data_IF_360391512592
#
_entry.id   IF_360391512592
#
_cell.length_a   1.000
_cell.length_b   1.000
_cell.length_c   1.000
_cell.angle_alpha   90.00
_cell.angle_beta   90.00
_cell.angle_gamma   90.00
#
_symmetry.space_group_name_H-M   'P 1'
#
loop_
_entity.id
_entity.type
_entity.pdbx_description
1 polymer ?
#
# COMPACT_ATOMS: atom_id res chain seq x y z
N UNK A 1 -17.07 -7.96 17.71
CA UNK A 1 -17.84 -8.07 18.84
C UNK A 1 -18.94 -7.21 19.46
N UNK A 2 -20.15 -6.87 19.86
CA UNK A 2 -20.74 -5.52 20.38
C UNK A 2 -20.12 -5.27 21.70
N UNK A 3 -20.58 -4.51 22.48
CA UNK A 3 -20.09 -3.99 23.75
C UNK A 3 -20.61 -4.72 24.77
N UNK A 4 -20.31 -5.01 25.56
CA UNK A 4 -20.71 -5.74 27.15
C UNK A 4 -21.71 -4.90 27.75
N UNK A 5 -22.67 -5.19 27.81
CA UNK A 5 -23.35 -4.11 28.61
C UNK A 5 -24.63 -4.94 29.73
N UNK A 6 -24.28 -4.77 31.42
CA UNK A 6 -24.76 -5.01 32.37
C UNK A 6 -26.21 -5.23 32.54
N UNK A 7 -26.63 -4.58 31.83
CA UNK A 7 -28.21 -3.82 32.03
C UNK A 7 -29.07 -3.33 30.20
N UNK A 8 -29.59 -4.40 29.59
CA UNK A 8 -30.93 -4.21 28.72
C UNK A 8 -30.30 -3.33 27.93
N UNK A 9 -29.76 -4.28 26.37
CA UNK A 9 -30.43 -4.00 25.27
C UNK A 9 -29.87 -5.60 24.85
N UNK A 10 -31.00 -6.19 24.74
CA UNK A 10 -31.28 -7.39 24.28
C UNK A 10 -30.54 -7.96 23.11
N UNK A 11 -30.85 -7.20 21.84
CA UNK A 11 -30.13 -6.79 20.77
C UNK A 11 -28.70 -7.20 20.45
N UNK A 12 -27.88 -6.25 21.40
CA UNK A 12 -26.13 -6.80 21.35
C UNK A 12 -25.81 -7.67 21.86
N UNK A 13 -26.83 -8.58 22.62
CA UNK A 13 -26.31 -9.48 23.10
C UNK A 13 -26.89 -11.16 22.06
N UNK A 14 -27.71 -10.50 21.19
CA UNK A 14 -28.11 -11.85 20.41
C UNK A 14 -27.18 -11.32 19.00
N UNK A 15 -26.87 -10.27 18.75
CA UNK A 15 -26.02 -10.29 17.49
C UNK A 15 -24.71 -10.94 18.47
N UNK A 16 -24.36 -10.73 19.44
CA UNK A 16 -22.75 -11.53 20.16
C UNK A 16 -23.24 -12.77 19.94
N UNK A 17 -24.05 -13.35 19.92
CA UNK A 17 -24.41 -14.86 19.75
C UNK A 17 -24.66 -15.54 18.73
N UNK A 18 -25.00 -14.40 17.39
CA UNK A 18 -25.03 -15.20 16.38
C UNK A 18 -23.56 -15.15 15.61
N UNK A 19 -22.77 -13.83 15.91
CA UNK A 19 -21.77 -14.32 15.44
C UNK A 19 -20.67 -15.66 16.00
N UNK A 20 -20.54 -15.74 17.16
CA UNK A 20 -20.39 -16.86 18.44
C UNK A 20 -20.99 -18.32 17.11
N UNK A 21 -22.24 -18.18 16.52
CA UNK A 21 -22.63 -19.25 16.02
C UNK A 21 -22.20 -20.03 14.39
N UNK A 22 -22.01 -18.40 13.81
CA UNK A 22 -21.33 -17.82 12.68
C UNK A 22 -19.68 -19.02 12.72
N UNK A 23 -19.31 -18.33 13.72
CA UNK A 23 -17.81 -19.00 14.01
C UNK A 23 -17.99 -20.25 14.09
N UNK A 24 -18.52 -21.18 15.01
CA UNK A 24 -19.00 -22.32 15.45
C UNK A 24 -19.59 -23.19 14.10
N UNK A 25 -20.38 -22.54 13.17
CA UNK A 25 -20.74 -23.17 11.91
C UNK A 25 -19.16 -23.24 10.89
N UNK A 26 -18.07 -22.23 10.78
CA UNK A 26 -17.01 -22.49 10.44
C UNK A 26 -16.34 -23.65 11.19
N UNK A 27 -16.24 -23.55 11.89
CA UNK A 27 -15.40 -24.75 12.72
C UNK A 27 -15.81 -26.16 12.21
N UNK A 28 -17.08 -26.31 12.47
CA UNK A 28 -17.57 -27.34 12.31
C UNK A 28 -17.69 -27.59 10.83
N UNK A 29 -17.67 -26.41 9.50
CA UNK A 29 -17.62 -26.65 7.99
C UNK A 29 -16.28 -26.93 7.95
N UNK A 30 -15.45 -26.36 8.36
CA UNK A 30 -14.26 -26.37 7.92
C UNK A 30 -12.97 -28.16 8.61
N UNK A 31 -13.85 -28.85 9.32
CA UNK A 31 -13.45 -29.86 9.91
C UNK A 31 -11.98 -29.87 10.11
N UNK A 32 -11.44 -28.82 10.79
CA UNK A 32 -9.92 -28.13 11.40
C UNK A 32 -9.88 -28.77 12.88
N UNK A 33 -8.86 -29.61 13.33
CA UNK A 33 -8.74 -29.79 14.73
C UNK A 33 -7.41 -29.16 15.53
N UNK A 34 -6.89 -28.09 14.64
CA UNK A 34 -6.14 -27.13 15.27
C UNK A 34 -6.36 -25.70 14.85
N UNK A 35 -7.20 -25.12 16.06
CA UNK A 35 -8.12 -23.71 16.12
C UNK A 35 -7.08 -22.82 16.56
N UNK A 36 -6.90 -21.64 16.48
CA UNK A 36 -6.58 -20.47 17.08
C UNK A 36 -7.57 -19.21 16.87
N UNK A 37 -8.36 -18.91 17.96
CA UNK A 37 -9.50 -18.10 17.51
C UNK A 37 -9.29 -16.84 18.30
N UNK A 38 -9.04 -15.48 18.01
CA UNK A 38 -8.87 -14.48 19.01
C UNK A 38 -8.97 -12.87 17.72
N UNK A 39 -9.12 -12.29 18.95
CA UNK A 39 -9.95 -10.42 19.08
C UNK A 39 -10.59 -10.00 20.03
N UNK A 40 -10.98 -9.19 19.65
CA UNK A 40 -11.60 -7.78 20.54
C UNK A 40 -13.06 -8.47 20.69
N UNK A 41 -13.29 -9.43 21.70
CA UNK A 41 -14.28 -10.19 22.64
C UNK A 41 -15.68 -8.86 22.88
N UNK A 42 -14.98 -7.64 23.42
CA UNK A 42 -15.50 -6.41 24.17
C UNK A 42 -16.37 -7.30 25.54
N UNK A 43 -15.31 -7.98 25.88
CA UNK A 43 -15.73 -8.61 27.19
C UNK A 43 -14.96 -8.97 27.90
N UNK A 44 -15.10 -8.66 29.18
CA UNK A 44 -13.67 -8.90 30.38
C UNK A 44 -14.52 -10.35 31.18
N UNK A 45 -13.81 -11.40 31.31
CA UNK A 45 -13.34 -12.51 31.48
C UNK A 45 -13.80 -12.49 33.40
N UNK A 46 -13.82 -11.90 33.80
CA UNK A 46 -13.88 -11.71 35.17
C UNK A 46 -14.83 -11.22 35.76
N UNK A 47 -16.04 -10.67 34.73
CA UNK A 47 -17.48 -10.25 35.01
C UNK A 47 -18.40 -11.10 35.13
N UNK A 48 -18.08 -12.17 35.52
CA UNK A 48 -18.95 -13.42 35.19
C UNK A 48 -20.45 -13.18 35.60
N UNK A 49 -21.15 -12.28 35.91
CA UNK A 49 -22.51 -11.62 35.87
C UNK A 49 -22.30 -11.17 34.53
N UNK A 50 -21.71 -10.79 33.29
CA UNK A 50 -22.44 -10.66 32.27
C UNK A 50 -22.82 -12.12 31.60
N UNK A 51 -23.76 -11.57 30.87
CA UNK A 51 -24.35 -12.39 29.51
C UNK A 51 -23.00 -12.34 28.52
N UNK A 52 -22.50 -11.58 27.62
CA UNK A 52 -21.53 -11.81 26.63
C UNK A 52 -20.94 -12.84 27.65
N UNK A 53 -20.25 -12.47 28.60
CA UNK A 53 -18.80 -13.77 29.45
C UNK A 53 -19.66 -14.59 29.68
N UNK A 54 -20.94 -14.97 29.83
CA UNK A 54 -21.51 -16.17 29.74
C UNK A 54 -21.62 -17.37 28.30
N UNK A 55 -22.39 -16.16 27.51
CA UNK A 55 -22.35 -17.07 26.02
C UNK A 55 -21.26 -17.54 25.38
N UNK A 56 -19.87 -16.34 25.86
CA UNK A 56 -18.75 -16.77 25.24
C UNK A 56 -18.03 -17.77 25.82
N UNK A 57 -18.42 -18.11 27.54
CA UNK A 57 -17.99 -19.45 27.62
C UNK A 57 -18.31 -20.22 27.47
N UNK A 58 -19.82 -21.00 26.83
CA UNK A 58 -20.28 -21.92 26.49
C UNK A 58 -20.13 -21.97 25.33
N UNK A 59 -19.87 -21.10 24.26
CA UNK A 59 -19.35 -21.21 22.50
C UNK A 59 -17.84 -22.05 22.44
N UNK A 60 -16.90 -21.27 23.93
CA UNK A 60 -15.54 -21.85 24.43
C UNK A 60 -15.71 -23.59 24.71
N UNK A 61 -16.45 -24.05 25.44
CA UNK A 61 -16.96 -25.12 25.97
C UNK A 61 -17.18 -26.57 25.07
N UNK A 62 -18.21 -25.91 24.28
CA UNK A 62 -19.02 -26.49 23.29
C UNK A 62 -18.04 -26.83 22.10
N UNK A 63 -17.11 -25.78 21.52
CA UNK A 63 -16.56 -25.89 20.50
C UNK A 63 -15.00 -26.68 21.12
N UNK A 64 -15.04 -27.24 22.23
CA UNK A 64 -13.72 -27.37 22.84
C UNK A 64 -12.36 -26.53 22.92
N UNK A 65 -12.61 -25.37 22.65
CA UNK A 65 -11.62 -24.51 23.37
C UNK A 65 -11.41 -24.49 24.53
N UNK A 66 -9.95 -23.43 24.20
CA UNK A 66 -9.47 -22.94 25.79
C UNK A 66 -8.92 -21.54 25.82
N UNK A 67 -9.79 -20.92 26.99
CA UNK A 67 -8.88 -19.97 27.37
C UNK A 67 -7.42 -19.55 27.63
N UNK A 68 -6.54 -19.04 27.46
CA UNK A 68 -5.10 -19.09 27.84
C UNK A 68 -4.79 -18.27 28.64
N UNK A 69 -5.81 -17.40 29.18
CA UNK A 69 -5.22 -16.68 30.78
C UNK A 69 -5.30 -17.46 31.87
N UNK A 70 -5.65 -18.48 32.30
CA UNK A 70 -5.71 -19.52 33.31
C UNK A 70 -4.11 -20.12 33.00
N UNK A 71 -3.07 -20.14 31.88
CA UNK A 71 -1.42 -20.78 31.48
C UNK A 71 -0.75 -20.02 32.64
N UNK A 72 -0.04 -20.65 32.76
CA UNK A 72 1.43 -20.03 33.87
C UNK A 72 2.19 -18.86 32.94
N UNK A 73 2.29 -19.19 31.32
CA UNK A 73 2.87 -18.17 31.06
C UNK A 73 2.42 -17.24 29.98
N UNK A 74 0.99 -16.77 30.93
CA UNK A 74 0.03 -16.02 30.47
C UNK A 74 0.50 -14.65 31.01
N UNK A 75 0.88 -13.91 30.53
CA UNK A 75 2.09 -12.14 31.13
C UNK A 75 0.46 -11.29 30.45
N UNK A 76 -0.35 -11.39 30.59
CA UNK A 76 -1.31 -9.98 30.33
C UNK A 76 -2.04 -9.60 31.20
N UNK A 77 -1.08 -8.00 31.36
CA UNK A 77 -1.90 -7.22 32.38
C UNK A 77 -3.37 -6.54 32.24
N UNK A 78 -3.43 -5.61 30.96
CA UNK A 78 -4.63 -5.50 30.39
C UNK A 78 -4.51 -5.06 28.62
N UNK A 79 -5.51 -5.42 27.53
CA UNK A 79 -5.83 -4.88 26.40
C UNK A 79 -6.07 -3.72 26.29
N UNK A 80 -6.85 -3.15 27.13
CA UNK A 80 -7.97 -1.76 26.73
C UNK A 80 -7.39 -1.00 27.90
N UNK A 81 -6.95 0.37 27.43
CA UNK A 81 -6.53 1.54 28.31
C UNK A 81 -7.98 2.45 27.82
N UNK A 82 -9.03 3.08 28.30
CA UNK A 82 -9.77 3.94 27.84
C UNK A 82 -9.18 5.61 28.44
N UNK A 83 -8.72 6.48 27.52
CA UNK A 83 -8.00 7.26 27.78
C UNK A 83 -8.66 8.50 28.70
N UNK A 84 -9.91 8.73 28.48
CA UNK A 84 -10.61 9.29 29.38
C UNK A 84 -10.40 9.31 30.93
N UNK A 85 -11.02 8.16 31.35
CA UNK A 85 -10.69 7.44 32.74
C UNK A 85 -9.30 6.81 33.07
N UNK A 86 -8.51 6.19 32.20
CA UNK A 86 -7.45 5.62 32.82
C UNK A 86 -8.05 4.56 33.16
N UNK A 87 -9.25 3.86 33.44
CA UNK A 87 -9.48 2.68 33.35
C UNK A 87 -9.01 1.46 32.46
N UNK A 88 -8.59 0.12 32.92
CA UNK A 88 -8.73 -0.60 32.06
C UNK A 88 -9.03 -2.18 32.28
N UNK A 89 -9.10 -2.77 30.96
CA UNK A 89 -9.93 -3.46 30.71
C UNK A 89 -9.47 -4.96 29.86
N UNK A 90 -9.72 -6.12 29.88
CA UNK A 90 -8.71 -7.23 29.20
C UNK A 90 -10.22 -7.47 28.28
N UNK A 91 -10.04 -7.04 26.99
CA UNK A 91 -11.21 -7.22 26.19
C UNK A 91 -10.48 -7.92 24.68
N UNK A 92 -9.43 -8.08 24.32
CA UNK A 92 -9.15 -9.15 23.91
C UNK A 92 -8.33 -10.14 24.34
N UNK A 93 -8.66 -11.54 23.54
CA UNK A 93 -8.62 -12.69 23.79
C UNK A 93 -8.13 -13.76 22.98
N UNK A 94 -7.10 -14.79 23.12
CA UNK A 94 -7.15 -15.73 22.62
C UNK A 94 -7.80 -17.12 23.02
N UNK A 95 -8.24 -17.75 22.20
CA UNK A 95 -9.01 -19.24 22.27
C UNK A 95 -8.19 -19.96 21.60
N UNK A 96 -7.90 -21.12 22.03
CA UNK A 96 -7.20 -22.03 21.29
C UNK A 96 -7.80 -23.79 21.75
N UNK A 97 -7.69 -24.48 20.50
CA UNK A 97 -8.21 -25.75 20.76
C UNK A 97 -7.33 -26.50 21.71
N UNK A 98 -8.56 -27.92 22.46
CA UNK A 98 -7.49 -28.68 23.30
C UNK A 98 -6.07 -29.07 22.82
N UNK A 99 -6.10 -28.96 21.53
CA UNK A 99 -4.86 -30.21 21.27
C UNK A 99 -3.36 -29.13 21.59
N UNK A 100 -3.57 -27.82 21.36
CA UNK A 100 -2.62 -26.58 21.14
C UNK A 100 -2.64 -26.14 22.38
N UNK A 101 -2.92 -26.32 23.22
CA UNK A 101 -2.59 -25.95 24.63
C UNK A 101 -1.18 -26.00 24.96
N UNK A 102 -0.87 -26.85 25.17
CA UNK A 102 0.26 -27.81 25.51
C UNK A 102 1.79 -27.04 24.61
N UNK A 103 1.34 -26.37 23.51
CA UNK A 103 1.90 -25.58 22.38
C UNK A 103 2.18 -24.35 22.90
N UNK A 104 1.49 -23.64 23.79
CA UNK A 104 1.25 -22.71 23.76
C UNK A 104 2.87 -21.93 24.33
N UNK A 105 3.54 -21.25 23.97
CA UNK A 105 5.00 -20.81 24.29
C UNK A 105 4.40 -19.56 25.54
N UNK A 106 4.05 -18.58 25.12
CA UNK A 106 4.05 -17.41 25.64
C UNK A 106 3.00 -16.84 25.19
N UNK A 107 1.82 -15.67 26.19
CA UNK A 107 0.86 -14.86 25.64
C UNK A 107 1.19 -13.31 26.39
N UNK A 108 1.57 -12.58 26.33
CA UNK A 108 2.07 -10.80 26.32
C UNK A 108 1.19 -9.53 25.32
N UNK A 109 1.09 -8.91 26.60
CA UNK A 109 0.51 -7.26 25.46
C UNK A 109 2.16 -6.52 25.07
N UNK A 110 1.62 -6.37 23.91
CA UNK A 110 3.03 -4.83 23.93
C UNK A 110 2.17 -3.49 23.99
N UNK A 111 3.02 -2.97 24.95
CA UNK A 111 2.24 -2.04 25.36
C UNK A 111 3.60 -0.86 24.62
N UNK A 112 3.21 -0.80 23.18
CA UNK A 112 3.42 0.40 22.43
C UNK A 112 3.14 2.14 23.00
N UNK A 113 4.20 2.38 23.70
CA UNK A 113 3.93 3.71 24.03
C UNK A 113 3.14 4.79 22.68
N UNK A 114 3.54 4.65 21.43
CA UNK A 114 3.37 5.25 19.93
C UNK A 114 2.37 4.45 18.97
N UNK A 115 1.76 3.50 19.76
CA UNK A 115 0.05 2.98 19.65
C UNK A 115 -1.04 4.61 19.58
N UNK A 116 -1.24 4.56 18.62
CA UNK A 116 -2.47 5.47 18.36
C UNK A 116 -3.97 4.74 18.64
N UNK A 117 -3.88 3.78 19.00
CA UNK A 117 -5.07 2.76 19.63
C UNK A 117 -5.42 3.24 21.40
N UNK A 118 -6.66 3.23 21.48
CA UNK A 118 -6.28 2.45 23.09
C UNK A 118 -6.69 1.54 23.94
N UNK A 119 -6.07 0.50 22.81
CA UNK A 119 -6.02 -1.21 22.51
C UNK A 119 -4.50 -1.47 22.34
N UNK A 120 -4.17 -2.59 22.88
CA UNK A 120 -2.77 -2.86 23.04
C UNK A 120 -3.14 -3.92 22.32
N UNK A 121 -1.74 -4.25 21.90
CA UNK A 121 -1.68 -6.22 20.71
C UNK A 121 -1.36 -6.78 21.58
N UNK A 122 -2.18 -7.92 21.67
CA UNK A 122 -1.73 -9.44 22.29
C UNK A 122 -1.08 -9.70 21.72
N UNK A 123 -0.46 -10.93 22.07
CA UNK A 123 0.66 -11.60 21.49
C UNK A 123 0.93 -12.87 21.74
N UNK A 124 0.76 -13.69 20.80
CA UNK A 124 0.35 -15.26 20.77
C UNK A 124 1.54 -16.11 20.15
N UNK A 125 2.63 -16.64 20.64
CA UNK A 125 3.79 -17.39 20.61
C UNK A 125 3.38 -18.76 20.67
N UNK A 126 3.42 -19.81 19.47
CA UNK A 126 3.22 -20.92 19.33
C UNK A 126 4.11 -21.63 19.20
N UNK A 127 4.47 -23.05 19.62
CA UNK A 127 5.41 -23.89 18.89
C UNK A 127 5.20 -25.40 18.15
N UNK A 128 4.53 -24.70 16.98
CA UNK A 128 4.00 -25.65 16.16
C UNK A 128 4.74 -25.92 15.00
N UNK A 129 4.74 -27.26 14.51
CA UNK A 129 5.60 -27.80 13.06
C UNK A 129 4.78 -27.76 12.05
N UNK A 130 5.10 -26.65 11.28
CA UNK A 130 3.86 -26.21 10.32
C UNK A 130 4.95 -26.95 9.12
N UNK A 131 4.43 -27.94 8.18
CA UNK A 131 5.02 -28.08 6.78
C UNK A 131 4.83 -27.11 6.01
N UNK A 132 6.26 -26.52 5.59
CA UNK A 132 6.51 -24.86 5.05
C UNK A 132 5.24 -25.40 3.69
N UNK A 133 4.63 -23.87 4.07
CA UNK A 133 3.65 -24.09 2.46
C UNK A 133 4.34 -22.95 2.28
N UNK A 134 5.08 -23.52 1.09
CA UNK A 134 5.69 -22.60 0.22
C UNK A 134 4.52 -21.59 -0.42
N UNK A 135 4.01 -20.70 -0.23
CA UNK A 135 2.97 -19.73 -0.44
C UNK A 135 3.65 -19.72 -2.09
N UNK A 136 2.82 -19.41 -2.66
CA UNK A 136 2.68 -20.00 -4.12
C UNK A 136 3.66 -18.20 -4.55
N UNK A 137 4.40 -18.22 -5.28
CA UNK A 137 5.58 -17.48 -5.65
C UNK A 137 4.81 -15.79 -4.85
N UNK A 138 5.13 -15.66 -3.92
CA UNK A 138 5.45 -14.23 -2.83
C UNK A 138 6.21 -13.56 -4.45
N UNK A 139 4.68 -12.71 -5.20
CA UNK A 139 5.72 -11.90 -5.92
C UNK A 139 7.05 -11.07 -5.97
N UNK A 140 8.45 -11.63 -6.37
CA UNK A 140 9.16 -11.37 -5.58
C UNK A 140 9.82 -9.95 -5.40
N UNK A 141 9.53 -9.28 -4.11
CA UNK A 141 9.26 -7.79 -3.42
C UNK A 141 10.28 -7.33 -4.48
N UNK A 142 9.87 -6.30 -5.43
CA UNK A 142 10.11 -5.32 -6.42
C UNK A 142 11.37 -5.18 -5.81
N UNK A 143 12.73 -5.53 -6.16
CA UNK A 143 14.03 -5.44 -5.85
C UNK A 143 14.39 -3.49 -6.02
N UNK A 144 15.59 -3.41 -5.49
CA UNK A 144 15.88 -2.07 -5.59
C UNK A 144 16.22 -1.26 -7.02
N UNK A 145 14.95 -0.59 -8.13
CA UNK A 145 15.20 -0.80 -9.42
C UNK A 145 15.68 0.56 -9.79
N UNK A 146 16.94 0.05 -11.09
CA UNK A 146 18.08 1.08 -11.17
C UNK A 146 17.65 2.21 -12.03
N UNK A 147 18.25 3.37 -11.34
CA UNK A 147 17.52 4.35 -11.81
C UNK A 147 18.51 5.24 -12.78
N UNK A 148 18.37 4.61 -14.54
CA UNK A 148 18.74 5.14 -15.62
C UNK A 148 18.51 6.56 -15.56
N UNK A 149 17.57 7.57 -15.17
CA UNK A 149 17.46 8.71 -15.26
C UNK A 149 18.88 9.70 -14.44
N UNK A 150 19.32 8.83 -13.27
CA UNK A 150 20.29 9.11 -12.49
C UNK A 150 21.78 8.82 -12.70
N UNK A 151 21.59 7.83 -13.32
CA UNK A 151 23.37 7.59 -14.33
C UNK A 151 24.05 8.94 -14.31
N UNK A 152 25.65 9.11 -13.86
CA UNK A 152 26.64 9.66 -14.78
C UNK A 152 27.13 8.98 -15.97
N UNK A 153 27.95 10.22 -16.69
CA UNK A 153 29.04 9.04 -17.35
C UNK A 153 29.50 7.88 -16.48
N UNK A 154 29.89 8.08 -15.99
CA UNK A 154 30.96 7.44 -15.24
C UNK A 154 30.37 6.03 -14.78
N UNK A 155 29.02 6.02 -14.33
CA UNK A 155 27.91 5.04 -14.17
C UNK A 155 27.81 4.46 -15.63
N UNK A 156 27.57 4.74 -16.64
CA UNK A 156 27.50 4.08 -17.72
C UNK A 156 28.80 3.60 -18.54
N UNK A 157 29.99 4.41 -17.95
CA UNK A 157 31.00 4.02 -18.85
C UNK A 157 31.73 2.71 -18.06
N UNK A 158 31.31 2.51 -16.28
CA UNK A 158 31.56 1.16 -15.63
C UNK A 158 30.43 0.08 -15.94
N UNK A 159 29.45 0.73 -16.57
CA UNK A 159 28.16 -0.56 -16.86
C UNK A 159 28.65 -1.26 -17.84
N UNK A 160 29.16 -0.25 -19.04
CA UNK A 160 29.82 -1.35 -20.59
C UNK A 160 31.12 -1.65 -20.32
N UNK A 161 31.70 -1.29 -19.30
CA UNK A 161 32.88 -2.24 -19.07
C UNK A 161 33.10 -3.80 -18.09
N UNK A 162 32.05 -3.62 -17.35
CA UNK A 162 31.64 -4.62 -16.25
C UNK A 162 30.80 -5.41 -17.22
N UNK A 163 30.16 -5.34 -18.46
CA UNK A 163 29.14 -5.77 -18.75
C UNK A 163 29.76 -6.10 -20.32
N UNK A 164 31.04 -5.57 -21.00
CA UNK A 164 31.89 -6.29 -21.41
C UNK A 164 32.52 -7.53 -21.23
N UNK A 165 33.42 -7.33 -19.77
CA UNK A 165 34.23 -8.50 -19.34
C UNK A 165 33.21 -9.55 -19.03
N UNK A 166 32.09 -9.18 -18.35
CA UNK A 166 31.01 -10.61 -18.01
C UNK A 166 30.58 -11.03 -19.36
N UNK A 167 30.98 -10.52 -20.26
CA UNK A 167 30.40 -11.04 -21.73
C UNK A 167 31.13 -12.22 -22.40
N UNK A 168 32.97 -11.56 -21.85
CA UNK A 168 33.71 -12.20 -22.72
C UNK A 168 34.05 -14.11 -22.16
N UNK A 169 33.22 -14.33 -21.08
CA UNK A 169 32.70 -15.45 -20.65
C UNK A 169 31.70 -16.28 -21.01
N UNK A 170 30.56 -15.51 -22.02
CA UNK A 170 29.60 -16.32 -22.50
C UNK A 170 29.74 -17.03 -23.74
N UNK A 171 29.65 -17.99 -24.34
CA UNK A 171 29.54 -19.53 -24.86
C UNK A 171 28.39 -18.60 -25.76
N UNK A 172 28.72 -18.81 -27.46
CA UNK A 172 28.03 -18.17 -28.11
C UNK A 172 27.56 -20.02 -28.68
N UNK A 173 25.69 -20.00 -28.95
CA UNK A 173 25.18 -21.12 -29.58
C UNK A 173 25.80 -21.26 -30.66
N UNK A 174 26.95 -21.97 -31.31
CA UNK A 174 27.11 -22.02 -32.75
C UNK A 174 26.37 -22.47 -33.17
N UNK A 175 26.26 -23.76 -32.92
CA UNK A 175 25.25 -25.46 -33.23
C UNK A 175 23.69 -24.23 -34.12
N UNK A 176 23.09 -23.73 -33.19
CA UNK A 176 21.63 -22.98 -33.20
C UNK A 176 21.64 -22.28 -33.84
N UNK A 177 22.68 -21.44 -34.31
CA UNK A 177 23.41 -20.41 -35.29
C UNK A 177 23.16 -21.10 -36.52
N UNK A 178 23.99 -22.31 -36.44
CA UNK A 178 24.15 -22.59 -37.76
C UNK A 178 22.90 -23.75 -38.72
N UNK A 179 21.95 -23.89 -38.53
CA UNK A 179 20.57 -24.70 -38.58
C UNK A 179 20.37 -24.15 -38.99
N UNK A 180 19.94 -25.05 -40.18
CA UNK A 180 19.02 -24.53 -41.75
C UNK A 180 17.21 -24.81 -41.73
N UNK A 181 17.44 -25.20 -40.45
CA UNK A 181 15.91 -25.68 -40.28
C UNK A 181 15.08 -24.87 -39.48
N UNK A 182 13.81 -24.49 -40.45
CA UNK A 182 13.05 -23.54 -40.22
C UNK A 182 11.86 -23.87 -38.85
N UNK A 183 12.20 -25.26 -38.58
CA UNK A 183 10.75 -25.47 -37.56
C UNK A 183 12.06 -26.32 -36.61
N UNK A 184 13.20 -26.01 -36.43
CA UNK A 184 14.09 -26.62 -35.45
C UNK A 184 13.37 -26.53 -33.79
N UNK A 185 13.05 -27.49 -33.38
CA UNK A 185 12.86 -27.27 -31.73
C UNK A 185 13.74 -27.89 -31.01
N UNK A 186 14.54 -28.42 -31.60
CA UNK A 186 15.90 -28.81 -30.42
C UNK A 186 16.76 -27.95 -30.16
N UNK A 187 17.00 -26.85 -30.54
CA UNK A 187 17.88 -25.72 -30.04
C UNK A 187 17.24 -24.61 -29.13
N UNK A 188 15.80 -24.91 -29.00
CA UNK A 188 14.94 -23.72 -28.06
C UNK A 188 15.81 -23.77 -26.88
N UNK A 189 15.60 -25.22 -26.15
CA UNK A 189 16.14 -24.59 -24.44
C UNK A 189 17.40 -23.99 -24.53
N UNK A 190 18.27 -24.16 -25.66
CA UNK A 190 20.02 -23.68 -25.68
C UNK A 190 19.48 -22.02 -26.03
N UNK A 191 19.12 -21.98 -26.94
CA UNK A 191 18.50 -20.07 -27.53
C UNK A 191 18.17 -19.26 -26.29
N UNK A 192 17.18 -20.67 -25.37
CA UNK A 192 16.41 -20.11 -23.97
C UNK A 192 17.73 -19.31 -23.03
N UNK A 193 18.28 -20.58 -22.91
CA UNK A 193 19.66 -20.19 -21.85
C UNK A 193 20.43 -19.31 -22.14
N UNK A 194 20.94 -19.35 -23.48
CA UNK A 194 21.67 -17.72 -24.14
C UNK A 194 20.99 -16.63 -23.55
N UNK A 195 19.40 -16.76 -24.10
CA UNK A 195 19.09 -15.56 -24.16
C UNK A 195 19.28 -14.98 -22.12
N UNK A 196 18.57 -16.23 -21.46
CA UNK A 196 18.55 -15.98 -19.90
C UNK A 196 19.64 -15.99 -19.13
N UNK A 197 21.19 -16.09 -19.77
CA UNK A 197 22.20 -15.67 -19.61
C UNK A 197 22.35 -14.00 -19.57
N UNK A 198 22.15 -13.69 -21.23
CA UNK A 198 22.60 -12.31 -21.42
C UNK A 198 21.56 -11.44 -20.22
N UNK A 199 20.30 -11.69 -20.09
CA UNK A 199 19.33 -10.93 -19.44
C UNK A 199 20.07 -10.74 -18.16
N UNK A 200 20.77 -11.66 -17.78
CA UNK A 200 21.19 -11.75 -16.40
C UNK A 200 22.84 -11.26 -16.07
N UNK A 201 23.20 -11.01 -17.25
CA UNK A 201 24.26 -10.77 -17.77
C UNK A 201 24.14 -8.97 -17.56
N UNK A 202 23.31 -8.31 -18.33
CA UNK A 202 22.50 -7.13 -18.13
C UNK A 202 22.00 -7.06 -16.72
N UNK A 203 21.47 -7.51 -16.15
CA UNK A 203 20.74 -7.09 -14.98
C UNK A 203 22.06 -6.96 -13.69
N UNK A 204 22.72 -7.90 -13.58
CA UNK A 204 23.75 -8.15 -12.99
C UNK A 204 24.80 -6.74 -13.62
N UNK A 205 25.28 -5.97 -14.35
CA UNK A 205 26.01 -5.10 -14.41
C UNK A 205 25.37 -3.74 -14.33
N UNK A 206 23.91 -4.25 -14.26
CA UNK A 206 23.19 -2.80 -13.96
C UNK A 206 23.05 -2.50 -12.67
N UNK A 207 23.50 -4.09 -11.64
CA UNK A 207 23.29 -3.77 -10.61
C UNK A 207 24.35 -3.36 -9.74
N UNK A 208 25.53 -3.80 -10.94
CA UNK A 208 26.75 -2.93 -9.87
C UNK A 208 27.50 -1.42 -10.11
N UNK A 209 27.03 -1.05 -11.62
CA UNK A 209 27.14 0.54 -11.84
C UNK A 209 26.51 0.92 -11.86
N UNK A 210 24.95 1.57 -11.76
CA UNK A 210 23.74 2.54 -11.84
C UNK A 210 23.40 2.35 -10.46
N UNK A 211 22.97 3.49 -10.42
CA UNK A 211 22.57 4.10 -9.09
C UNK A 211 21.31 3.23 -8.78
N UNK A 212 21.44 2.53 -7.67
CA UNK A 212 19.35 2.32 -8.01
C UNK A 212 18.53 3.35 -6.72
N UNK A 213 17.16 2.44 -7.16
CA UNK A 213 16.50 3.21 -5.90
C UNK A 213 16.74 2.90 -4.40
N UNK A 214 16.52 3.78 -3.79
CA UNK A 214 16.86 3.18 -2.02
C UNK A 214 16.44 2.31 -1.32
N UNK A 215 16.38 1.26 -1.21
CA UNK A 215 15.64 -0.39 -0.51
C UNK A 215 14.78 0.73 -0.10
N UNK A 216 13.49 0.40 -0.31
CA UNK A 216 12.22 0.51 0.81
C UNK A 216 13.03 -0.04 2.35
N UNK A 217 13.39 0.42 2.94
CA UNK A 217 13.53 -0.40 4.43
C UNK A 217 11.72 -0.47 4.73
N UNK A 218 11.18 -1.28 4.63
CA UNK A 218 9.81 -1.90 4.79
C UNK A 218 9.27 -1.25 6.33
N UNK A 219 9.70 -0.46 7.28
CA UNK A 219 9.83 0.40 7.86
C UNK A 219 10.12 2.21 8.18
N UNK A 220 10.29 2.22 7.38
CA UNK A 220 11.08 3.77 7.14
C UNK A 220 10.18 4.65 7.04
N UNK A 221 8.60 4.62 7.46
CA UNK A 221 7.92 5.97 7.02
C UNK A 221 8.94 7.31 6.66
N UNK A 222 8.90 7.27 5.25
CA UNK A 222 9.38 9.24 4.90
C UNK A 222 8.61 9.88 5.94
N UNK A 223 9.70 10.76 6.08
CA UNK A 223 9.06 11.46 7.82
C UNK A 223 8.61 12.74 6.66
N UNK A 224 7.55 12.82 7.16
CA UNK A 224 6.52 14.00 6.28
C UNK A 224 6.91 15.23 7.20
N UNK A 225 7.94 16.43 6.60
CA UNK A 225 8.77 17.64 7.21
C UNK A 225 7.91 18.41 8.24
N UNK A 226 6.76 18.37 7.92
CA UNK A 226 5.86 19.07 8.37
C UNK A 226 5.03 17.62 9.92
N UNK A 227 5.54 16.57 9.83
CA UNK A 227 4.74 16.69 11.06
C UNK A 227 5.85 16.11 12.22
N UNK A 228 7.61 16.05 11.65
CA UNK A 228 8.74 16.15 12.25
C UNK A 228 8.50 17.07 13.07
N UNK A 229 8.34 18.51 12.62
CA UNK A 229 8.59 19.95 12.84
C UNK A 229 7.47 20.04 14.44
N UNK A 230 6.14 19.42 14.15
CA UNK A 230 4.97 19.43 15.08
C UNK A 230 4.63 18.50 16.21
N UNK A 231 4.88 17.02 15.58
CA UNK A 231 4.39 15.97 16.41
C UNK A 231 5.96 15.59 17.21
N UNK A 232 7.17 15.00 16.88
CA UNK A 232 8.14 14.82 16.85
C UNK A 232 8.31 15.06 18.56
N UNK A 233 8.87 16.35 18.75
CA UNK A 233 8.74 17.07 20.46
C UNK A 233 7.22 16.50 21.38
N UNK A 234 6.58 16.72 21.07
CA UNK A 234 4.96 15.80 21.67
C UNK A 234 5.42 14.33 21.78
N UNK A 235 5.83 13.57 20.89
CA UNK A 235 6.09 12.08 20.56
C UNK A 235 7.40 11.89 21.28
N UNK A 236 8.31 12.63 21.33
CA UNK A 236 9.49 12.38 22.55
C UNK A 236 9.03 12.87 24.21
N UNK A 237 8.07 13.78 24.22
CA UNK A 237 7.77 13.86 25.51
C UNK A 237 6.86 12.96 26.09
N UNK A 238 5.84 12.16 25.22
CA UNK A 238 5.16 11.07 25.55
C UNK A 238 6.00 9.76 25.60
N UNK A 239 7.17 10.08 24.50
CA UNK A 239 7.92 8.44 25.31
C UNK A 239 8.80 8.89 26.18
N UNK A 240 9.13 9.99 26.85
CA UNK A 240 10.12 10.15 28.03
C UNK A 240 9.13 9.63 29.56
N UNK A 241 7.81 10.51 29.28
CA UNK A 241 7.29 9.82 29.98
C UNK A 241 6.46 8.59 30.52
N UNK A 242 6.61 8.19 29.58
CA UNK A 242 5.74 6.31 29.78
C UNK A 242 7.19 5.87 30.05
N UNK A 243 8.08 6.08 29.77
CA UNK A 243 9.54 5.48 30.41
C UNK A 243 9.92 5.82 32.07
N UNK A 244 9.39 7.11 32.55
CA UNK A 244 9.13 7.34 33.74
C UNK A 244 8.16 6.33 34.45
N UNK A 245 7.12 6.37 33.86
CA UNK A 245 5.59 5.52 34.40
C UNK A 245 6.28 4.09 34.72
N UNK A 246 6.91 3.75 33.47
CA UNK A 246 7.37 2.54 33.34
C UNK A 246 8.39 1.82 34.55
N UNK A 247 9.16 2.95 35.05
CA UNK A 247 10.55 2.77 36.10
C UNK A 247 9.74 3.21 37.24
N UNK A 248 8.51 3.29 37.52
CA UNK A 248 7.68 3.09 38.59
C UNK A 248 6.95 2.37 39.06
N UNK A 249 6.99 1.02 38.34
CA UNK A 249 6.08 0.08 38.22
C UNK A 249 4.73 0.24 38.00
N UNK A 250 4.37 1.25 36.42
CA UNK A 250 3.51 1.49 36.33
C UNK A 250 2.47 1.65 37.02
N UNK A 251 1.91 2.99 37.39
CA UNK A 251 1.32 3.33 39.05
C UNK A 251 0.05 3.47 38.16
N UNK A 252 -1.04 2.94 38.72
CA UNK A 252 -2.81 3.22 38.29
C UNK A 252 -3.00 4.99 38.52
N UNK A 253 -2.64 5.18 39.56
CA UNK A 253 -2.90 6.66 39.87
C UNK A 253 -1.65 7.74 40.34
N UNK A 254 -1.72 9.34 40.79
CA UNK A 254 -1.13 9.67 41.27
C UNK A 254 -0.38 10.54 40.27
N UNK A 255 0.94 11.64 40.35
CA UNK A 255 1.21 12.50 39.66
C UNK A 255 1.70 12.39 38.05
N UNK A 256 2.49 10.87 38.54
CA UNK A 256 3.23 10.40 37.33
C UNK A 256 2.48 9.70 36.25
N UNK A 257 1.30 9.01 36.72
CA UNK A 257 0.39 8.72 35.78
C UNK A 257 -0.69 9.50 34.91
N UNK A 258 -1.01 11.23 35.84
CA UNK A 258 -1.77 11.98 35.15
C UNK A 258 -0.60 12.30 34.25
N UNK A 259 0.54 12.78 34.56
CA UNK A 259 1.34 13.49 33.42
C UNK A 259 1.90 12.60 32.26
N UNK A 260 1.92 11.34 32.45
CA UNK A 260 1.73 10.04 31.55
C UNK A 260 0.74 10.47 30.22
N UNK A 261 -0.65 10.19 30.90
CA UNK A 261 -1.85 10.69 30.62
C UNK A 261 -2.02 11.84 29.33
N UNK A 262 -1.49 12.94 30.19
CA UNK A 262 -1.76 14.26 29.74
C UNK A 262 -0.61 14.42 28.56
N UNK A 263 0.35 13.83 28.43
CA UNK A 263 1.45 13.87 27.55
C UNK A 263 1.40 13.03 26.07
N UNK A 264 0.84 11.64 26.54
CA UNK A 264 -0.08 10.69 25.53
C UNK A 264 -1.17 11.59 24.92
N UNK A 265 -1.97 11.78 25.47
CA UNK A 265 -3.35 12.08 25.23
C UNK A 265 -3.13 13.34 23.90
N UNK A 266 -1.76 14.76 24.52
CA UNK A 266 -1.63 15.51 24.13
C UNK A 266 -0.48 14.96 22.32
N UNK A 267 0.05 14.15 22.12
CA UNK A 267 0.18 14.13 20.92
C UNK A 267 -0.68 12.90 20.16
N UNK A 268 -1.48 12.33 20.26
CA UNK A 268 -2.77 11.78 19.67
C UNK A 268 -3.25 12.55 19.82
N UNK A 269 -3.55 13.70 19.76
CA UNK A 269 -4.65 14.85 19.87
C UNK A 269 -3.70 15.55 18.41
N UNK A 270 -2.70 15.80 18.83
CA UNK A 270 -2.16 16.43 17.29
C UNK A 270 -1.93 15.56 16.27
N UNK A 271 -1.57 14.16 16.18
CA UNK A 271 -1.80 13.23 15.31
C UNK A 271 -3.22 12.86 14.25
N UNK A 272 -4.31 12.98 15.81
CA UNK A 272 -4.98 12.91 15.19
C UNK A 272 -5.69 14.52 13.98
N UNK A 273 -5.04 15.76 14.37
CA UNK A 273 -5.54 17.53 13.75
C UNK A 273 -4.77 17.10 12.94
N UNK A 274 -3.80 16.47 12.46
CA UNK A 274 -3.21 16.50 11.44
C UNK A 274 -3.27 15.24 10.31
N UNK A 275 -4.30 14.44 10.87
CA UNK A 275 -4.81 13.26 10.16
C UNK A 275 -6.38 13.69 9.30
N UNK A 276 -6.51 14.97 10.57
CA UNK A 276 -7.91 15.14 9.71
C UNK A 276 -7.39 16.39 8.58
N UNK A 277 -6.50 17.30 9.00
CA UNK A 277 -6.04 18.37 8.16
C UNK A 277 -5.02 18.26 6.98
N UNK A 278 -4.41 16.64 6.96
CA UNK A 278 -3.56 16.38 6.42
C UNK A 278 -3.75 16.98 4.74
N UNK A 279 -5.02 16.88 4.34
CA UNK A 279 -5.30 17.45 2.99
C UNK A 279 -4.89 18.78 3.16
N UNK A 280 -5.22 19.96 3.97
CA UNK A 280 -5.53 21.02 3.88
C UNK A 280 -3.51 21.62 4.07
N UNK A 281 -2.75 20.87 4.97
CA UNK A 281 -1.62 21.43 5.06
C UNK A 281 -0.91 20.95 4.04
N UNK A 282 -1.01 19.69 2.97
CA UNK A 282 -0.52 19.17 1.74
C UNK A 282 -0.82 20.84 0.79
N UNK A 283 -2.39 20.91 0.54
CA UNK A 283 -2.44 22.17 -0.53
C UNK A 283 -1.90 23.26 0.01
N UNK A 284 -1.79 23.53 0.75
CA UNK A 284 -1.03 24.91 1.63
C UNK A 284 0.52 24.55 0.95
N UNK A 285 0.96 23.99 1.53
CA UNK A 285 2.51 23.63 0.88
C UNK A 285 2.14 23.29 -1.51
N UNK A 286 1.38 22.55 -1.56
CA UNK A 286 1.31 23.17 -3.31
C UNK A 286 1.35 24.00 -3.76
N UNK A 287 0.46 25.51 -2.99
CA UNK A 287 0.52 26.75 -2.96
C UNK A 287 1.57 26.80 -2.69
N UNK A 288 2.28 26.74 -1.96
CA UNK A 288 3.84 27.19 -1.95
C UNK A 288 4.98 27.35 -2.84
N UNK A 289 5.19 25.65 -2.83
CA UNK A 289 5.96 25.20 -4.52
C UNK A 289 5.00 25.96 -5.83
N UNK A 290 3.73 25.84 -6.37
CA UNK A 290 3.49 26.38 -7.04
C UNK A 290 3.64 28.06 -7.27
N UNK A 291 4.10 28.40 -6.16
CA UNK A 291 4.36 29.59 -6.63
C UNK A 291 6.29 29.83 -6.63
N UNK A 292 6.93 28.90 -6.08
CA UNK A 292 8.30 29.17 -5.97
C UNK A 292 9.11 28.19 -7.01
N UNK A 293 8.35 27.30 -7.46
CA UNK A 293 9.14 26.26 -8.52
C UNK A 293 8.66 25.79 -9.52
N UNK A 294 7.67 26.75 -10.47
CA UNK A 294 7.48 26.28 -11.49
C UNK A 294 6.33 25.09 -12.22
N UNK A 295 5.72 25.24 -13.27
CA UNK A 295 4.99 24.45 -13.15
C UNK A 295 4.80 22.98 -13.78
N UNK A 296 5.82 21.94 -14.06
CA UNK A 296 6.18 20.76 -14.66
C UNK A 296 6.19 20.06 -13.04
N UNK A 297 6.54 20.79 -12.55
CA UNK A 297 6.84 19.78 -10.58
C UNK A 297 5.26 19.44 -10.37
N UNK A 298 4.50 20.61 -10.55
CA UNK A 298 3.36 20.23 -9.92
C UNK A 298 2.17 19.38 -10.54
N UNK A 299 2.02 18.92 -11.60
CA UNK A 299 1.26 17.77 -12.16
C UNK A 299 2.37 16.63 -11.87
N UNK A 300 3.21 16.28 -11.58
CA UNK A 300 3.92 15.26 -11.61
C UNK A 300 3.78 15.18 -9.63
N UNK A 301 3.40 16.13 -8.87
CA UNK A 301 2.91 15.97 -7.22
C UNK A 301 1.40 15.89 -7.43
N UNK A 302 0.72 16.43 -8.08
CA UNK A 302 -0.31 16.14 -8.02
C UNK A 302 -0.52 14.62 -8.41
N UNK A 303 0.10 14.19 -9.47
CA UNK A 303 0.02 12.61 -9.85
C UNK A 303 0.15 11.33 -9.27
N UNK A 304 1.25 11.65 -7.96
CA UNK A 304 1.63 11.08 -6.61
C UNK A 304 0.30 11.14 -5.65
N UNK A 305 -0.68 11.78 -5.66
CA UNK A 305 -1.20 12.58 -4.71
C UNK A 305 -2.44 11.27 -5.22
N UNK A 306 -2.76 11.24 -6.50
CA UNK A 306 -3.97 10.27 -7.10
C UNK A 306 -3.86 8.87 -6.43
N UNK A 307 -2.68 8.04 -5.99
CA UNK A 307 -2.39 6.70 -6.06
C UNK A 307 -2.69 6.10 -7.20
N UNK A 308 -1.93 4.65 -6.62
CA UNK A 308 -1.84 3.98 -8.11
C UNK A 308 -3.52 3.14 -7.52
N UNK A 309 -4.33 4.08 -7.79
CA UNK A 309 -5.90 3.54 -8.14
C UNK A 309 -6.22 2.89 -9.07
N UNK A 310 -5.65 1.53 -9.54
CA UNK A 310 -5.93 0.34 -10.58
C UNK A 310 -7.68 -0.03 -10.69
N UNK A 311 -8.53 1.05 -9.73
CA UNK A 311 -9.79 0.80 -9.94
C UNK A 311 -10.19 1.95 -10.97
N UNK A 312 -10.35 1.24 -11.80
CA UNK A 312 -11.35 2.23 -12.85
C UNK A 312 -12.34 2.45 -12.15
N UNK A 313 -13.18 3.70 -12.16
CA UNK A 313 -14.27 3.98 -11.90
C UNK A 313 -15.35 3.38 -12.53
N UNK A 314 -16.27 2.33 -11.68
CA UNK A 314 -17.23 1.38 -12.19
C UNK A 314 -18.38 2.52 -12.56
N UNK A 315 -18.16 3.67 -12.35
CA UNK A 315 -19.80 4.43 -12.68
C UNK A 315 -19.20 6.05 -12.66
N UNK A 316 -19.34 6.37 -13.90
CA UNK A 316 -19.38 8.06 -14.25
C UNK A 316 -20.56 8.63 -15.13
N UNK A 317 -20.74 10.08 -14.44
CA UNK A 317 -21.91 10.31 -14.16
C UNK A 317 -23.51 9.68 -13.68
N UNK A 318 -23.71 8.61 -13.66
CA UNK A 318 -24.40 7.63 -13.35
C UNK A 318 -24.55 6.32 -14.68
N UNK A 319 -23.73 6.54 -15.47
CA UNK A 319 -23.26 5.68 -16.35
C UNK A 319 -22.59 4.17 -15.95
N UNK A 320 -23.19 2.89 -15.64
CA UNK A 320 -22.61 1.74 -15.54
C UNK A 320 -21.78 0.68 -16.07
N UNK A 321 -22.05 0.77 -17.29
CA UNK A 321 -21.06 -0.11 -18.31
C UNK A 321 -20.12 0.96 -19.33
N UNK A 322 -19.25 -0.01 -19.62
CA UNK A 322 -18.04 0.89 -20.56
C UNK A 322 -18.45 1.37 -21.68
N UNK A 323 -19.54 0.95 -22.42
CA UNK A 323 -19.97 2.04 -23.57
C UNK A 323 -20.30 3.22 -22.82
N UNK A 324 -21.45 2.67 -22.11
CA UNK A 324 -22.13 4.04 -22.09
C UNK A 324 -21.07 4.83 -21.37
N UNK A 325 -19.98 4.93 -20.26
CA UNK A 325 -19.17 5.74 -19.86
C UNK A 325 -18.54 6.66 -21.48
N UNK A 326 -18.00 5.54 -22.20
CA UNK A 326 -17.09 5.98 -23.57
C UNK A 326 -17.99 6.83 -24.22
N UNK A 327 -19.54 6.61 -24.52
CA UNK A 327 -20.56 7.69 -24.98
C UNK A 327 -20.75 8.70 -24.27
N UNK A 328 -20.58 9.08 -23.15
CA UNK A 328 -20.41 10.12 -22.15
C UNK A 328 -19.57 11.02 -22.46
N UNK A 329 -17.97 10.17 -22.30
CA UNK A 329 -17.16 11.15 -22.61
C UNK A 329 -17.04 11.53 -24.01
N UNK A 330 -17.02 10.82 -25.04
CA UNK A 330 -16.99 11.49 -26.36
C UNK A 330 -18.32 12.43 -26.46
N UNK A 331 -19.65 12.58 -26.30
CA UNK A 331 -20.76 13.69 -26.54
C UNK A 331 -20.06 15.35 -25.28
N UNK A 332 -19.27 14.96 -24.17
CA UNK A 332 -18.59 15.83 -23.67
C UNK A 332 -17.79 16.31 -24.28
N UNK A 333 -16.83 15.50 -24.78
CA UNK A 333 -15.52 16.43 -25.77
C UNK A 333 -16.13 16.68 -26.74
N UNK A 334 -17.10 16.12 -27.68
CA UNK A 334 -17.67 16.78 -28.59
C UNK A 334 -18.60 18.11 -28.17
N UNK A 335 -18.78 18.24 -27.52
CA UNK A 335 -19.71 19.68 -26.94
C UNK A 335 -18.50 20.84 -26.86
N UNK A 336 -17.10 20.10 -25.69
CA UNK A 336 -16.44 21.01 -25.71
C UNK A 336 -16.01 21.37 -27.29
N UNK A 337 -15.37 20.81 -27.99
CA UNK A 337 -14.46 20.90 -29.01
C UNK A 337 -15.50 21.89 -30.02
N UNK A 338 -16.64 21.69 -29.86
CA UNK A 338 -17.61 22.24 -30.65
C UNK A 338 -18.16 23.51 -29.63
N UNK A 339 -18.06 23.80 -28.95
CA UNK A 339 -18.41 24.69 -28.22
C UNK A 339 -18.15 26.73 -28.51
N UNK A 340 -17.15 26.86 -29.41
CA UNK A 340 -16.90 27.88 -30.52
C UNK A 340 -17.34 27.68 -31.17
N UNK A 341 -18.04 29.05 -32.05
CA UNK A 341 -18.87 28.88 -32.77
C UNK A 341 -17.94 28.98 -34.62
N UNK A 342 -18.07 27.78 -35.09
CA UNK A 342 -17.27 27.47 -35.85
C UNK A 342 -18.04 28.16 -37.48
N UNK A 343 -17.26 29.36 -37.59
CA UNK A 343 -17.58 30.94 -38.53
C UNK A 343 -17.19 30.08 -39.55
N UNK A 344 -17.53 29.69 -40.76
CA UNK A 344 -16.58 29.06 -42.01
C UNK A 344 -16.01 30.05 -42.76
N UNK A 345 -16.20 31.38 -42.93
CA UNK A 345 -15.70 32.32 -43.33
C UNK A 345 -14.33 32.69 -43.04
N UNK A 346 -14.29 32.97 -40.98
CA UNK A 346 -13.55 33.24 -40.64
C UNK A 346 -12.21 31.82 -40.69
N UNK A 347 -13.12 30.71 -40.62
CA UNK A 347 -11.74 29.46 -40.63
C UNK A 347 -11.26 29.39 -42.47
N UNK A 348 -12.09 30.10 -43.69
CA UNK A 348 -11.61 29.98 -45.00
C UNK A 348 -10.63 31.25 -45.21
N UNK A 349 -10.55 32.19 -44.33
CA UNK A 349 -9.85 33.48 -44.47
C UNK A 349 -8.66 32.83 -43.65
N UNK A 350 -8.39 32.37 -42.74
CA UNK A 350 -7.30 31.68 -42.34
C UNK A 350 -6.73 30.59 -42.82
N UNK A 351 -7.60 29.72 -43.87
CA UNK A 351 -6.69 28.93 -44.45
C UNK A 351 -5.81 29.41 -45.36
N UNK A 352 -6.96 30.72 -46.18
CA UNK A 352 -6.31 31.20 -46.93
C UNK A 352 -4.43 31.91 -46.76
N UNK A 353 -4.96 32.50 -45.79
CA UNK A 353 -3.57 33.30 -45.11
C UNK A 353 -2.67 32.20 -44.50
N UNK A 354 -2.75 30.86 -44.15
CA UNK A 354 -1.88 30.19 -43.48
C UNK A 354 -1.09 29.42 -45.26
N UNK A 355 -1.91 29.69 -45.88
CA UNK A 355 -1.42 28.75 -47.38
C UNK A 355 -0.46 29.68 -48.41
N UNK A 356 -1.05 30.96 -48.57
CA UNK A 356 -0.37 32.13 -48.78
C UNK A 356 0.98 32.46 -48.25
N UNK A 357 1.09 32.11 -46.78
CA UNK A 357 2.30 32.39 -45.46
C UNK A 357 3.46 31.02 -46.10
N UNK A 358 2.78 30.18 -46.55
CA UNK A 358 3.40 28.80 -46.95
C UNK A 358 4.34 28.69 -48.50
N UNK A 359 3.32 29.16 -49.15
CA UNK A 359 3.74 29.84 -50.35
C UNK A 359 4.87 30.86 -50.69
N UNK A 360 5.26 32.22 -49.48
CA UNK A 360 6.08 33.30 -49.32
C UNK A 360 7.32 32.50 -49.11
N UNK A 361 7.40 31.44 -48.59
CA UNK A 361 8.34 30.96 -47.91
C UNK A 361 9.40 30.00 -48.59
N UNK A 362 9.28 29.82 -50.43
CA UNK A 362 9.48 29.23 -51.06
C UNK A 362 11.07 29.92 -51.72
N UNK A 363 11.35 31.13 -51.35
CA UNK A 363 12.44 31.56 -52.13
C UNK A 363 13.90 31.79 -50.92
N UNK A 364 13.87 31.91 -49.93
CA UNK A 364 14.87 31.86 -49.00
C UNK A 364 15.08 31.47 -47.82
N UNK A 365 14.71 29.45 -47.45
CA UNK A 365 15.10 28.60 -46.78
C UNK A 365 15.47 27.03 -47.39
N UNK A 366 16.37 26.57 -46.70
CA UNK A 366 17.16 25.50 -47.15
C UNK A 366 16.43 24.83 -47.81
N UNK A 367 17.04 23.82 -48.72
CA UNK A 367 16.09 22.74 -49.55
C UNK A 367 15.80 21.37 -48.20
N UNK A 368 16.05 21.51 -47.06
CA UNK A 368 15.93 20.39 -46.38
C UNK A 368 14.60 20.20 -45.61
N UNK A 369 14.07 21.24 -45.80
CA UNK A 369 12.83 21.74 -44.65
C UNK A 369 11.51 21.55 -45.12
N UNK A 370 10.79 21.46 -46.31
CA UNK A 370 9.48 21.42 -47.33
C UNK A 370 8.87 20.17 -46.66
N UNK A 371 8.03 20.60 -45.47
CA UNK A 371 6.97 19.66 -45.56
C UNK A 371 5.94 19.73 -46.28
N UNK A 372 5.27 19.44 -47.02
CA UNK A 372 4.33 19.78 -48.03
C UNK A 372 3.37 19.21 -47.22
N UNK A 373 1.82 19.96 -47.76
CA UNK A 373 0.34 19.60 -47.48
C UNK A 373 0.39 18.21 -47.61
N UNK A 374 1.18 17.39 -48.56
CA UNK A 374 1.18 15.90 -48.97
C UNK A 374 1.42 15.25 -47.70
N UNK A 375 2.72 15.64 -47.28
CA UNK A 375 3.57 14.92 -46.08
C UNK A 375 2.98 14.94 -45.09
N UNK A 376 1.99 15.96 -44.49
CA UNK A 376 0.65 16.43 -43.32
C UNK A 376 -0.21 15.42 -43.41
N UNK A 377 -0.66 15.11 -44.71
CA UNK A 377 -1.86 14.54 -45.58
C UNK A 377 -1.00 13.17 -44.85
N UNK A 378 -0.19 12.49 -44.86
CA UNK A 378 0.45 11.00 -45.10
C UNK A 378 0.26 10.74 -43.39
N UNK A 379 1.37 11.66 -42.85
CA UNK A 379 1.38 11.65 -41.47
C UNK A 379 -0.48 11.35 -40.69
N UNK A 380 -1.36 12.31 -40.99
CA UNK A 380 -2.69 12.30 -40.52
C UNK A 380 -3.23 10.91 -40.86
N UNK A 381 -3.46 9.92 -42.31
CA UNK A 381 -3.37 9.16 -42.35
C UNK A 381 -2.89 7.77 -41.81
N UNK A 382 -1.67 7.56 -41.41
CA UNK A 382 -1.05 6.99 -40.35
C UNK A 382 -1.74 6.99 -39.37
N UNK A 383 -2.24 8.23 -38.68
CA UNK A 383 -2.79 7.94 -37.00
C UNK A 383 -4.00 7.02 -37.20
N UNK A 384 -4.76 6.57 -38.28
CA UNK A 384 -5.69 5.71 -37.88
C UNK A 384 -5.90 4.52 -38.32
N UNK A 385 -4.39 4.20 -37.78
CA UNK A 385 -4.21 2.34 -37.96
C UNK A 385 -4.26 1.91 -36.79
N UNK A 386 -4.70 1.82 -35.46
CA UNK A 386 -5.18 1.13 -34.42
C UNK A 386 -6.61 1.35 -34.22
N UNK A 387 -7.48 0.40 -34.77
CA UNK A 387 -9.18 0.43 -34.46
C UNK A 387 -9.94 -0.60 -35.86
N UNK A 388 -9.64 -1.48 -35.62
CA UNK A 388 -10.46 -2.39 -35.79
C UNK A 388 -10.23 -3.92 -35.45
#
# INVERSE_FOLDING_TARGET
MPCDTQVAYHDNQLVFEEVLNDVADLIQISNIDRIVYGGDFNTELSRRASTHTRSLNQFVTNESLSFLSALSCYEVDYTHESDAHGTRSTLDHFTVSSQLVCSVNRVQCDHNALSSSDHTALLLSLSISMPSISNGQSVPRRGPVPLWPKATDAHIANYRNSLSESTEDLTLPYEALRCDSPQCTAHTETILSYYNALISLCLSSGRRSIPHSPVSRSGSRRSVPFWSTHVRPLKDSALFWHAIWKSCDSPATGAVANIRRSTRAKYHRAIRYFKHNDQLARFTRMGEYFVNQGRDDFWTEVQKMRGNNSATPTIVDDCLSEDDIALCFREKYNTLYNSVGYVPEEMARLRQEIEANACRHEGEMCPSHVLSVRDVTIAVSNLKGMGN
#
